data_IF_640833601529
#
_entry.id   IF_640833601529
#
_cell.length_a   1.000
_cell.length_b   1.000
_cell.length_c   1.000
_cell.angle_alpha   90.00
_cell.angle_beta   90.00
_cell.angle_gamma   90.00
#
_symmetry.space_group_name_H-M   'P 1'
#
loop_
_entity.id
_entity.type
_entity.pdbx_description
1 polymer ?
#
# COMPACT_ATOMS: atom_id res chain seq x y z
N UNK A 1 25.39 -8.50 14.30
CA UNK A 1 24.91 -7.93 12.75
C UNK A 1 26.02 -6.52 12.28
N UNK A 2 25.32 -7.43 10.40
CA UNK A 2 26.25 -6.40 9.30
C UNK A 2 26.08 -5.15 9.48
N UNK A 3 26.71 -4.22 9.43
CA UNK A 3 26.69 -2.41 8.92
C UNK A 3 26.82 -2.66 7.88
N UNK A 4 25.86 -1.75 7.15
CA UNK A 4 25.77 -1.19 5.67
C UNK A 4 25.77 0.03 5.90
N UNK A 5 26.84 1.03 4.99
CA UNK A 5 26.78 2.39 5.13
C UNK A 5 26.09 2.23 3.31
N UNK A 6 25.48 3.27 3.31
CA UNK A 6 24.16 3.47 2.40
C UNK A 6 24.09 5.16 2.25
N UNK A 7 24.86 5.89 1.16
CA UNK A 7 24.82 6.96 0.41
C UNK A 7 23.77 7.33 -0.58
N UNK A 8 22.80 8.28 -0.23
CA UNK A 8 21.66 8.76 -1.23
C UNK A 8 21.58 10.06 -1.50
N UNK A 9 21.39 9.91 -3.10
CA UNK A 9 21.27 11.13 -3.54
C UNK A 9 20.03 11.72 -2.99
N UNK A 10 20.53 13.38 -2.75
CA UNK A 10 19.80 14.71 -1.90
C UNK A 10 18.09 14.65 -1.77
N UNK A 11 18.03 14.53 -3.42
CA UNK A 11 16.64 14.37 -3.52
C UNK A 11 15.96 13.47 -3.24
N UNK A 12 16.52 11.95 -2.63
CA UNK A 12 15.89 10.84 -2.63
C UNK A 12 16.05 10.74 -1.08
N UNK A 13 17.15 10.92 -0.65
CA UNK A 13 17.36 11.43 1.34
C UNK A 13 16.04 12.46 1.81
N UNK A 14 15.87 13.65 1.57
CA UNK A 14 14.80 14.12 1.74
C UNK A 14 13.41 13.34 1.26
N UNK A 15 13.03 12.93 0.54
CA UNK A 15 11.71 11.49 0.55
C UNK A 15 12.02 10.54 1.40
N UNK A 16 13.42 10.25 1.40
CA UNK A 16 12.92 8.84 3.04
C UNK A 16 12.77 9.64 4.56
N UNK A 17 13.27 10.86 4.52
CA UNK A 17 13.43 11.35 5.89
C UNK A 17 11.44 12.01 5.99
N UNK A 18 11.31 12.59 5.04
CA UNK A 18 9.64 12.89 5.23
C UNK A 18 9.02 11.92 5.33
N UNK A 19 9.13 10.74 4.74
CA UNK A 19 8.32 8.96 5.01
C UNK A 19 8.94 8.86 6.13
N UNK A 20 9.85 9.19 6.93
CA UNK A 20 10.77 8.13 8.15
C UNK A 20 9.52 9.57 9.46
N UNK A 21 9.46 10.69 8.88
CA UNK A 21 8.82 11.64 9.77
C UNK A 21 7.41 11.47 9.68
N UNK A 22 6.72 11.13 8.53
CA UNK A 22 5.29 10.84 8.82
C UNK A 22 4.95 9.79 9.46
N UNK A 23 5.68 8.60 9.18
CA UNK A 23 5.27 7.24 9.78
C UNK A 23 6.33 7.32 11.18
N UNK A 24 6.64 8.18 11.60
CA UNK A 24 7.58 8.47 13.48
C UNK A 24 8.57 7.19 13.44
N UNK A 25 8.99 6.48 12.26
CA UNK A 25 10.23 6.42 12.42
C UNK A 25 11.77 6.48 12.41
N UNK A 26 12.29 5.66 12.53
CA UNK A 26 14.09 6.09 12.24
C UNK A 26 14.15 6.14 10.37
N UNK A 27 14.95 6.79 10.02
CA UNK A 27 15.35 6.65 9.09
C UNK A 27 15.88 5.44 8.33
N UNK A 28 17.19 4.98 9.46
CA UNK A 28 17.64 3.65 8.88
C UNK A 28 16.46 2.19 9.11
N UNK A 29 15.66 2.58 9.50
CA UNK A 29 14.66 1.37 9.50
C UNK A 29 13.54 1.89 8.46
N UNK A 30 13.31 2.88 7.99
CA UNK A 30 12.05 3.38 6.65
C UNK A 30 13.42 3.04 5.73
N UNK A 31 14.91 3.14 5.10
CA UNK A 31 15.42 3.00 4.53
C UNK A 31 15.79 1.38 4.33
N UNK A 32 16.00 0.43 4.99
CA UNK A 32 16.22 -0.97 5.01
C UNK A 32 14.56 -1.71 4.83
N UNK A 33 13.72 -1.11 5.04
CA UNK A 33 12.05 -1.69 5.27
C UNK A 33 11.99 -0.95 3.40
N UNK A 34 11.96 -0.03 2.72
CA UNK A 34 12.26 0.02 1.52
C UNK A 34 13.19 -0.76 0.62
N UNK A 35 14.28 -1.27 1.15
CA UNK A 35 15.16 -1.93 0.47
C UNK A 35 14.38 -3.59 0.43
N UNK A 36 14.04 -4.20 1.30
CA UNK A 36 13.42 -5.24 1.48
C UNK A 36 12.44 -5.39 0.31
N UNK A 37 11.42 -4.14 0.49
CA UNK A 37 10.19 -4.11 -0.29
C UNK A 37 10.89 -4.13 -1.84
N UNK A 38 12.03 -3.24 -2.12
CA UNK A 38 12.46 -3.59 -3.50
C UNK A 38 13.24 -4.56 -4.09
N UNK A 39 13.45 -5.09 -2.77
CA UNK A 39 14.02 -6.77 -2.93
C UNK A 39 13.08 -7.77 -3.28
N UNK A 40 12.51 -7.45 -2.23
CA UNK A 40 10.90 -8.47 -2.79
C UNK A 40 10.29 -8.36 -4.42
N UNK A 41 10.22 -6.86 -4.92
CA UNK A 41 9.41 -6.62 -5.74
C UNK A 41 10.33 -7.46 -7.24
N UNK A 42 12.01 -7.01 -7.11
CA UNK A 42 12.58 -7.61 -7.97
C UNK A 42 13.09 -8.76 -8.09
N UNK A 43 12.82 -9.60 -6.91
CA UNK A 43 12.90 -10.77 -6.96
C UNK A 43 11.41 -11.98 -8.01
N UNK A 44 10.44 -10.93 -7.31
CA UNK A 44 8.89 -11.05 -7.84
C UNK A 44 9.13 -11.01 -9.53
N UNK A 45 9.82 -9.93 -10.06
CA UNK A 45 9.92 -10.15 -11.65
C UNK A 45 11.40 -10.83 -12.07
N UNK A 46 11.93 -11.37 -11.67
CA UNK A 46 13.23 -12.22 -11.98
C UNK A 46 13.12 -14.06 -11.99
N UNK A 47 11.71 -13.82 -11.21
CA UNK A 47 10.87 -15.97 -11.19
C UNK A 47 10.49 -15.52 -12.57
N UNK A 48 9.46 -14.12 -12.96
CA UNK A 48 8.49 -14.60 -13.55
C UNK A 48 8.68 -14.09 -15.09
N UNK A 49 9.40 -14.83 -15.76
CA UNK A 49 9.05 -14.73 -17.23
C UNK A 49 8.08 -15.34 -18.19
N UNK A 50 7.42 -16.57 -16.93
CA UNK A 50 5.99 -16.86 -17.50
C UNK A 50 5.14 -16.05 -17.24
N UNK A 51 4.86 -15.51 -16.22
CA UNK A 51 3.96 -14.83 -15.18
C UNK A 51 3.72 -13.65 -15.96
N UNK A 52 3.93 -12.84 -17.05
CA UNK A 52 3.99 -11.25 -17.45
C UNK A 52 2.15 -11.68 -18.07
N UNK A 53 1.81 -12.44 -18.19
CA UNK A 53 0.34 -12.80 -18.46
C UNK A 53 -0.78 -12.66 -17.73
N UNK A 54 -0.28 -13.43 -16.40
CA UNK A 54 -1.29 -13.37 -15.00
C UNK A 54 -0.96 -12.15 -14.83
N UNK A 55 0.11 -10.97 -14.90
CA UNK A 55 -0.08 -9.46 -14.38
C UNK A 55 -0.54 -9.11 -15.52
N UNK A 56 -1.07 -8.99 -16.40
CA UNK A 56 -1.76 -8.23 -17.34
C UNK A 56 -3.19 -8.31 -16.83
N UNK A 57 -3.63 -9.57 -16.24
CA UNK A 57 -5.13 -9.46 -15.69
C UNK A 57 -5.25 -8.78 -14.66
N UNK A 58 -4.21 -9.16 -13.75
CA UNK A 58 -4.14 -8.71 -12.34
C UNK A 58 -4.10 -7.23 -12.23
N UNK A 59 -3.31 -6.12 -13.45
CA UNK A 59 -3.47 -5.30 -13.30
C UNK A 59 -5.07 -4.78 -14.27
N UNK A 60 -5.26 -5.65 -14.72
CA UNK A 60 -6.76 -4.83 -15.74
C UNK A 60 -7.77 -4.98 -14.29
N UNK A 61 -8.03 -6.46 -13.88
CA UNK A 61 -8.65 -6.50 -12.22
C UNK A 61 -8.63 -5.31 -11.64
N UNK A 62 -7.20 -4.93 -11.17
CA UNK A 62 -6.85 -3.52 -10.52
C UNK A 62 -7.53 -2.24 -11.05
N UNK A 63 -7.81 -2.59 -12.24
CA UNK A 63 -8.40 -1.07 -13.06
C UNK A 63 -9.94 -1.26 -12.87
N UNK A 64 -10.38 -2.37 -12.93
CA UNK A 64 -11.73 -2.70 -12.61
C UNK A 64 -12.27 -2.25 -11.09
N UNK A 65 -11.66 -2.74 -10.53
CA UNK A 65 -11.98 -2.37 -8.98
C UNK A 65 -11.89 -0.53 -9.08
N UNK A 66 -10.94 0.06 -9.19
CA UNK A 66 -10.81 1.33 -9.42
C UNK A 66 -12.05 1.90 -9.68
N UNK A 67 -12.34 1.68 -11.18
CA UNK A 67 -13.66 2.03 -11.61
C UNK A 67 -14.72 1.64 -10.81
N UNK A 68 -15.24 0.36 -10.78
CA UNK A 68 -16.42 0.57 -9.68
C UNK A 68 -16.31 0.87 -8.29
N UNK A 69 -15.02 1.07 -7.48
CA UNK A 69 -15.00 2.20 -6.42
C UNK A 69 -15.55 3.71 -6.78
N UNK A 70 -14.99 3.83 -7.73
CA UNK A 70 -15.51 5.52 -8.05
C UNK A 70 -16.85 5.56 -8.28
N UNK A 71 -17.51 5.00 -9.32
CA UNK A 71 -19.01 4.45 -9.30
C UNK A 71 -19.79 4.91 -8.21
N UNK A 72 -18.89 3.66 -7.19
CA UNK A 72 -19.91 3.45 -6.33
C UNK A 72 -20.32 4.33 -5.43
N UNK A 73 -18.83 4.94 -4.97
CA UNK A 73 -19.08 6.55 -3.71
C UNK A 73 -19.57 7.94 -4.76
N UNK A 74 -19.67 7.80 -6.27
CA UNK A 74 -20.29 8.69 -6.88
C UNK A 74 -22.24 8.67 -6.41
N UNK A 75 -22.12 7.47 -6.67
CA UNK A 75 -24.06 7.01 -6.18
C UNK A 75 -23.83 7.17 -5.12
N UNK A 76 -23.04 7.16 -4.22
CA UNK A 76 -23.28 7.18 -2.39
C UNK A 76 -23.38 8.33 -2.44
N UNK A 77 -22.93 9.24 -2.39
CA UNK A 77 -22.52 10.45 -2.07
C UNK A 77 -23.83 11.16 -3.55
N UNK A 78 -23.97 11.13 -4.34
CA UNK A 78 -25.46 11.28 -5.07
C UNK A 78 -26.90 10.96 -4.84
N UNK A 79 -26.75 9.59 -4.29
CA UNK A 79 -28.21 8.78 -4.08
C UNK A 79 -28.42 9.01 -2.81
N UNK A 80 -27.47 8.75 -1.77
CA UNK A 80 -27.86 8.64 -0.37
C UNK A 80 -27.08 10.00 0.38
N UNK A 81 -26.52 10.90 -0.20
CA UNK A 81 -26.38 11.74 0.46
C UNK A 81 -24.95 11.72 1.51
N UNK A 82 -24.13 10.63 1.20
CA UNK A 82 -23.24 10.12 2.19
C UNK A 82 -21.92 11.02 1.97
N UNK A 83 -21.72 11.88 3.54
CA UNK A 83 -20.26 12.56 3.31
C UNK A 83 -19.00 11.60 2.87
N UNK A 84 -17.87 12.12 3.04
CA UNK A 84 -16.80 12.07 2.75
C UNK A 84 -16.41 10.65 4.06
N UNK A 85 -16.64 12.00 5.55
CA UNK A 85 -16.55 10.98 6.68
C UNK A 85 -17.53 9.74 7.15
N UNK A 86 -18.65 9.69 6.23
CA UNK A 86 -19.64 8.62 6.65
C UNK A 86 -19.01 7.04 5.51
N UNK A 87 -18.91 7.30 4.56
CA UNK A 87 -17.82 6.89 3.56
C UNK A 87 -16.28 6.08 3.95
N UNK A 88 -15.59 7.17 4.83
CA UNK A 88 -14.70 7.02 5.39
C UNK A 88 -14.76 6.05 6.77
N UNK A 89 -15.72 5.67 7.51
CA UNK A 89 -16.25 5.08 8.65
C UNK A 89 -16.97 3.53 8.01
N UNK A 90 -17.49 3.68 6.68
CA UNK A 90 -17.50 2.54 6.25
C UNK A 90 -16.78 1.65 5.74
N UNK A 91 -15.54 2.17 5.14
CA UNK A 91 -14.43 2.10 4.92
C UNK A 91 -13.74 0.93 5.97
N UNK A 92 -13.78 2.30 7.24
CA UNK A 92 -12.27 1.39 7.98
C UNK A 92 -13.47 0.07 9.04
N UNK A 93 -14.85 0.02 8.64
CA UNK A 93 -15.39 -0.93 9.59
C UNK A 93 -15.61 -2.02 8.29
N UNK A 94 -15.53 -2.20 7.00
CA UNK A 94 -15.55 -3.04 6.18
C UNK A 94 -14.02 -4.00 6.40
N UNK A 95 -13.17 -3.16 6.10
CA UNK A 95 -11.62 -3.40 6.34
C UNK A 95 -11.36 -4.32 7.69
N UNK A 96 -11.77 -3.66 9.06
CA UNK A 96 -11.80 -4.35 9.83
C UNK A 96 -12.81 -5.84 10.02
N UNK A 97 -13.54 -5.51 9.39
CA UNK A 97 -14.20 -6.94 9.60
C UNK A 97 -13.60 -8.18 8.36
N UNK A 98 -12.90 -7.10 7.46
CA UNK A 98 -11.88 -7.93 6.03
C UNK A 98 -11.11 -8.93 7.45
N UNK A 99 -10.17 -8.11 7.82
CA UNK A 99 -8.92 -8.10 8.59
C UNK A 99 -9.23 -9.50 9.56
N UNK A 100 -10.50 -9.30 10.21
CA UNK A 100 -10.70 -10.16 11.13
C UNK A 100 -11.49 -11.60 10.55
N UNK A 101 -11.93 -11.66 9.52
CA UNK A 101 -12.31 -12.82 8.74
C UNK A 101 -10.98 -13.60 8.27
N UNK A 102 -9.70 -12.66 7.59
CA UNK A 102 -8.48 -13.16 7.25
C UNK A 102 -7.67 -13.61 8.58
N UNK A 103 -8.13 -13.44 9.68
CA UNK A 103 -7.42 -13.95 10.65
C UNK A 103 -6.04 -12.84 10.96
N UNK A 104 -5.95 -11.12 10.23
CA UNK A 104 -4.99 -10.65 10.34
C UNK A 104 -4.82 -10.13 11.77
N UNK A 105 -4.47 -10.17 12.54
CA UNK A 105 -4.38 -9.83 13.86
C UNK A 105 -3.88 -8.29 13.64
N UNK A 106 -4.14 -6.90 14.24
CA UNK A 106 -3.71 -5.85 14.20
C UNK A 106 -2.30 -6.20 15.55
N UNK A 107 -1.01 -6.30 15.50
CA UNK A 107 -0.76 -6.43 16.70
C UNK A 107 -0.62 -4.84 17.08
N UNK A 108 -0.90 -4.78 18.49
CA UNK A 108 -1.23 -3.46 19.22
C UNK A 108 -0.01 -3.04 19.49
N UNK A 109 0.31 -1.76 18.96
CA UNK A 109 1.13 -0.94 19.69
C UNK A 109 1.56 -0.52 21.02
#
# INVERSE_FOLDING_TARGET
MARITVTLPDNLHEQVLKIAGKENDSLSYTTTRLVEIGLMVMNTKAENKDEKKASDIEEYCQKLIIQINGIVKEIAVDKFNFDNDKIAQITNDTLNKFNKVKGIQQESL
#
